data_IF_264978275596
#
_entry.id   IF_264978275596
#
_cell.length_a   1.000
_cell.length_b   1.000
_cell.length_c   1.000
_cell.angle_alpha   90.00
_cell.angle_beta   90.00
_cell.angle_gamma   90.00
#
_symmetry.space_group_name_H-M   'P 1'
#
loop_
_entity.id
_entity.type
_entity.pdbx_description
1 polymer ?
#
# COMPACT_ATOMS: atom_id res chain seq x y z
N UNK A 1 -12.24 15.23 -5.47
CA UNK A 1 -13.91 16.08 -6.03
C UNK A 1 -14.93 15.60 -5.45
N UNK A 2 -15.77 16.09 -4.52
CA UNK A 2 -16.73 15.28 -4.31
C UNK A 2 -18.08 16.03 -4.41
N UNK A 3 -17.87 15.87 -5.99
CA UNK A 3 -19.09 16.55 -6.48
C UNK A 3 -19.08 18.19 -6.67
N UNK A 4 -20.30 18.69 -7.28
CA UNK A 4 -20.19 19.76 -7.73
C UNK A 4 -20.99 21.08 -7.08
N UNK A 5 -20.67 22.11 -6.20
CA UNK A 5 -21.17 22.56 -5.46
C UNK A 5 -22.18 23.59 -5.91
N UNK A 6 -23.18 23.89 -5.55
CA UNK A 6 -24.16 25.08 -5.78
C UNK A 6 -23.60 25.88 -5.00
N UNK A 7 -23.72 27.19 -5.89
CA UNK A 7 -23.51 28.83 -4.61
C UNK A 7 -24.56 28.86 -4.46
N UNK A 8 -25.71 28.54 -4.36
CA UNK A 8 -26.88 28.72 -3.40
C UNK A 8 -26.70 27.94 -2.12
N UNK A 9 -26.11 27.06 -1.86
CA UNK A 9 -26.01 26.72 -1.07
C UNK A 9 -24.79 26.23 0.23
N UNK A 10 -23.98 26.96 -0.94
CA UNK A 10 -22.32 27.45 -0.22
C UNK A 10 -21.86 28.32 0.87
N UNK A 11 -21.71 27.87 2.31
CA UNK A 11 -21.57 28.82 3.55
C UNK A 11 -20.07 28.93 3.21
N UNK A 12 -19.65 28.36 2.55
CA UNK A 12 -17.87 29.15 3.22
C UNK A 12 -17.24 28.85 2.05
N UNK A 13 -16.61 29.62 1.37
CA UNK A 13 -15.58 29.52 0.24
C UNK A 13 -14.40 28.34 0.49
N UNK A 14 -14.09 27.06 0.01
CA UNK A 14 -13.85 25.47 -0.13
C UNK A 14 -12.11 26.17 -0.38
N UNK A 15 -11.50 26.81 -0.82
CA UNK A 15 -9.81 26.84 -1.21
C UNK A 15 -9.72 28.45 -0.88
N UNK A 16 -7.94 28.75 -0.91
CA UNK A 16 -7.55 29.35 -0.66
C UNK A 16 -6.73 30.42 -2.05
N UNK A 17 -7.82 29.89 -2.93
CA UNK A 17 -7.37 30.71 -4.29
C UNK A 17 -7.98 32.21 -4.43
N UNK A 18 -7.11 33.22 -5.27
CA UNK A 18 -7.57 34.30 -5.07
C UNK A 18 -9.28 34.57 -4.81
N UNK A 19 -9.91 34.13 -5.55
CA UNK A 19 -11.00 34.21 -5.78
C UNK A 19 -11.83 34.25 -4.13
N UNK A 20 -11.71 33.12 -3.45
CA UNK A 20 -11.65 32.12 -2.36
C UNK A 20 -11.36 33.06 -0.98
N UNK A 21 -10.36 33.55 -1.44
CA UNK A 21 -9.61 34.89 -0.44
C UNK A 21 -10.36 36.36 -0.48
N UNK A 22 -10.87 37.02 -1.75
CA UNK A 22 -11.14 38.20 -1.90
C UNK A 22 -13.21 38.07 -1.33
N UNK A 23 -13.75 37.19 -1.57
CA UNK A 23 -15.16 37.20 -1.87
C UNK A 23 -15.89 36.08 -1.04
N UNK A 24 -16.81 36.61 -0.43
CA UNK A 24 -17.41 35.33 0.78
C UNK A 24 -18.23 34.61 -0.77
N UNK A 25 -19.21 33.88 -0.02
CA UNK A 25 -20.42 32.95 -1.15
C UNK A 25 -21.41 34.20 -1.44
N UNK A 26 -22.21 35.09 -0.24
CA UNK A 26 -22.79 35.97 -0.63
C UNK A 26 -22.51 36.79 -1.64
N UNK A 27 -21.46 37.24 -1.06
CA UNK A 27 -21.15 38.62 -1.88
C UNK A 27 -21.24 38.27 -3.51
N UNK A 28 -20.33 36.89 -3.66
CA UNK A 28 -20.88 36.27 -5.33
C UNK A 28 -22.36 36.26 -5.78
N UNK A 29 -23.12 35.46 -4.39
CA UNK A 29 -24.79 35.49 -5.02
C UNK A 29 -25.22 37.09 -5.47
N UNK A 30 -24.86 38.25 -4.44
CA UNK A 30 -25.90 39.65 -4.90
C UNK A 30 -24.87 40.45 -5.82
N UNK A 31 -23.56 39.45 -7.03
CA UNK A 31 -23.10 39.95 -7.80
C UNK A 31 -23.93 39.68 -9.19
N UNK A 32 -23.52 40.98 -10.55
CA UNK A 32 -24.02 41.04 -11.80
C UNK A 32 -23.40 39.54 -11.95
N UNK A 33 -24.38 38.62 -13.00
CA UNK A 33 -24.72 37.45 -13.45
C UNK A 33 -22.57 37.10 -14.13
N UNK A 34 -22.59 38.35 -15.20
CA UNK A 34 -21.49 38.03 -15.94
C UNK A 34 -20.02 38.19 -14.49
N UNK A 35 -19.94 38.80 -14.20
CA UNK A 35 -19.18 39.50 -12.72
C UNK A 35 -19.14 37.71 -12.59
N UNK A 36 -20.18 37.50 -11.82
CA UNK A 36 -19.62 36.27 -10.73
C UNK A 36 -19.51 35.02 -11.74
N UNK A 37 -19.95 35.02 -13.16
CA UNK A 37 -19.44 33.91 -13.88
C UNK A 37 -18.41 33.76 -14.12
N UNK A 38 -17.17 35.30 -14.19
CA UNK A 38 -16.06 35.31 -14.64
C UNK A 38 -15.42 34.84 -13.36
N UNK A 39 -15.39 35.04 -12.18
CA UNK A 39 -15.04 34.72 -10.75
C UNK A 39 -15.02 33.53 -10.62
N UNK A 40 -16.03 32.84 -10.71
CA UNK A 40 -16.40 31.23 -10.65
C UNK A 40 -15.48 30.55 -11.66
N UNK A 41 -15.33 30.99 -12.54
CA UNK A 41 -14.66 30.33 -13.95
C UNK A 41 -12.89 30.34 -13.61
N UNK A 42 -12.76 31.49 -13.00
CA UNK A 42 -11.01 32.04 -12.71
C UNK A 42 -10.89 30.64 -11.28
N UNK A 43 -12.31 30.79 -10.50
CA UNK A 43 -11.54 29.67 -9.13
C UNK A 43 -11.58 28.43 -10.00
N UNK A 44 -12.46 27.80 -11.03
CA UNK A 44 -12.58 26.85 -11.47
C UNK A 44 -11.12 26.62 -11.85
N UNK A 45 -10.77 27.59 -12.74
CA UNK A 45 -8.84 27.26 -13.56
C UNK A 45 -8.31 27.07 -12.29
N UNK A 46 -8.22 28.31 -11.24
CA UNK A 46 -7.07 28.11 -10.15
C UNK A 46 -7.20 26.44 -9.48
N UNK A 47 -8.45 26.24 -9.46
CA UNK A 47 -8.54 24.75 -8.54
C UNK A 47 -8.13 23.55 -9.39
N UNK A 48 -8.22 23.60 -10.88
CA UNK A 48 -7.51 22.74 -11.77
C UNK A 48 -6.20 22.56 -11.93
N UNK A 49 -5.49 24.23 -12.25
CA UNK A 49 -4.46 24.27 -12.01
C UNK A 49 -3.23 23.74 -10.86
N UNK A 50 -3.84 24.02 -9.30
CA UNK A 50 -3.04 23.81 -8.15
C UNK A 50 -3.52 21.80 -8.20
N UNK A 51 -4.41 21.40 -9.02
CA UNK A 51 -4.25 20.01 -9.01
C UNK A 51 -3.31 19.14 -9.74
N UNK A 52 -3.04 20.27 -11.06
CA UNK A 52 -1.90 19.55 -12.48
C UNK A 52 -0.66 19.70 -11.55
N UNK A 53 -0.32 20.93 -10.64
CA UNK A 53 0.50 20.95 -9.55
C UNK A 53 0.90 19.28 -8.86
N UNK A 54 -0.03 19.23 -7.94
CA UNK A 54 0.22 18.27 -7.36
C UNK A 54 0.24 16.79 -8.08
N UNK A 55 -0.57 16.47 -9.10
CA UNK A 55 0.05 15.64 -10.10
C UNK A 55 1.55 15.34 -10.59
N UNK A 56 1.73 16.48 -11.07
CA UNK A 56 3.18 16.75 -11.29
C UNK A 56 4.51 16.37 -10.60
N UNK A 57 4.14 17.13 -8.89
CA UNK A 57 4.83 16.92 -7.98
C UNK A 57 4.74 15.39 -7.73
N UNK A 58 3.84 15.02 -7.23
CA UNK A 58 3.40 13.35 -7.28
C UNK A 58 4.39 12.21 -8.17
N UNK A 59 3.90 12.63 -9.78
CA UNK A 59 5.05 12.26 -10.69
C UNK A 59 6.52 11.88 -10.02
N UNK A 60 7.11 13.27 -10.13
CA UNK A 60 8.47 13.56 -9.16
C UNK A 60 8.93 12.94 -8.09
N UNK A 61 7.94 12.47 -7.20
CA UNK A 61 8.26 11.86 -6.08
C UNK A 61 8.18 10.61 -6.10
N UNK A 62 7.56 10.02 -7.52
CA UNK A 62 7.26 8.47 -7.32
C UNK A 62 5.92 7.99 -6.64
N UNK A 63 5.12 9.35 -6.35
CA UNK A 63 3.83 8.74 -5.45
C UNK A 63 2.57 9.32 -5.84
N UNK A 64 2.58 8.86 -7.70
CA UNK A 64 1.39 9.53 -8.08
C UNK A 64 0.33 8.13 -7.89
N UNK A 65 0.85 6.86 -7.62
CA UNK A 65 -0.13 6.21 -7.31
C UNK A 65 -1.05 5.82 -5.67
N UNK A 66 -0.15 6.37 -4.72
CA UNK A 66 -0.45 6.61 -3.72
C UNK A 66 -2.09 8.09 -4.09
N UNK A 67 -1.60 9.16 -4.55
CA UNK A 67 -2.52 10.63 -5.10
C UNK A 67 -3.73 9.73 -5.84
N UNK A 68 -3.12 8.77 -6.54
CA UNK A 68 -4.70 7.76 -7.46
C UNK A 68 -5.62 7.33 -6.34
N UNK A 69 -5.14 6.49 -5.37
CA UNK A 69 -5.55 5.58 -4.41
C UNK A 69 -6.27 6.64 -3.20
N UNK A 70 -5.82 7.97 -3.43
CA UNK A 70 -6.36 8.95 -2.31
C UNK A 70 -7.63 9.88 -2.69
N UNK A 71 -7.62 9.81 -4.13
CA UNK A 71 -8.62 10.24 -5.38
C UNK A 71 -9.66 9.29 -5.45
N UNK A 72 -9.49 8.19 -5.60
CA UNK A 72 -10.59 7.16 -5.88
C UNK A 72 -11.41 7.21 -5.06
N UNK A 73 -10.96 7.02 -3.56
CA UNK A 73 -12.09 6.90 -2.64
C UNK A 73 -12.65 7.93 -2.41
N UNK A 74 -12.96 9.14 -3.19
CA UNK A 74 -13.54 9.87 -2.82
C UNK A 74 -15.13 9.62 -3.27
N UNK A 75 -15.21 8.42 -4.74
CA UNK A 75 -16.63 8.24 -5.40
C UNK A 75 -16.17 6.70 -5.58
N UNK A 76 -17.49 5.96 -5.27
CA UNK A 76 -17.35 4.55 -4.95
C UNK A 76 -17.10 3.95 -7.01
N UNK A 77 -17.98 4.63 -7.72
CA UNK A 77 -17.23 4.13 -9.25
C UNK A 77 -15.80 4.30 -9.50
N UNK A 78 -14.97 5.38 -9.16
CA UNK A 78 -13.35 5.68 -8.69
C UNK A 78 -12.77 4.68 -8.71
N UNK A 79 -12.94 4.31 -7.18
CA UNK A 79 -12.72 2.85 -6.29
C UNK A 79 -12.65 1.78 -7.04
N UNK A 80 -14.08 1.45 -7.92
CA UNK A 80 -14.15 0.27 -8.72
C UNK A 80 -13.18 0.46 -9.81
N UNK A 81 -13.34 1.56 -10.54
CA UNK A 81 -12.09 1.87 -12.14
C UNK A 81 -11.01 1.80 -11.19
N UNK A 82 -10.14 2.01 -9.96
CA UNK A 82 -9.11 1.77 -9.28
C UNK A 82 -8.54 0.16 -9.16
N UNK A 83 -9.78 -0.60 -8.89
CA UNK A 83 -9.70 -2.10 -8.53
C UNK A 83 -9.42 -2.84 -10.14
N UNK A 84 -9.77 -2.02 -11.25
CA UNK A 84 -10.22 -2.58 -12.42
C UNK A 84 -8.38 -2.26 -12.90
N UNK A 85 -7.59 -1.50 -12.47
CA UNK A 85 -6.50 -0.93 -12.78
C UNK A 85 -5.21 -2.16 -12.46
N UNK A 86 -5.62 -3.01 -11.19
CA UNK A 86 -5.02 -4.23 -11.18
C UNK A 86 -4.90 -5.09 -12.31
N UNK A 87 -5.90 -5.16 -13.49
CA UNK A 87 -5.82 -6.03 -14.56
C UNK A 87 -4.51 -5.42 -15.21
N UNK A 88 -3.86 -4.62 -15.48
CA UNK A 88 -3.17 -3.76 -15.98
C UNK A 88 -1.36 -3.94 -15.39
N UNK A 89 -1.51 -4.14 -13.63
CA UNK A 89 -0.45 -4.10 -13.38
C UNK A 89 0.81 -4.45 -13.75
N UNK A 90 0.93 -5.40 -14.66
CA UNK A 90 2.33 -5.69 -15.47
C UNK A 90 2.96 -4.39 -16.26
N UNK A 91 1.52 -3.77 -17.10
CA UNK A 91 2.06 -2.47 -17.62
C UNK A 91 2.13 -1.06 -17.20
N UNK A 92 1.48 -0.97 -15.98
CA UNK A 92 1.97 -0.02 -15.01
C UNK A 92 3.13 0.09 -14.40
N UNK A 93 3.72 -1.38 -14.42
CA UNK A 93 4.86 -1.67 -13.74
C UNK A 93 6.25 -0.82 -14.67
N UNK A 94 5.74 -0.96 -16.08
CA UNK A 94 6.92 -0.23 -17.06
C UNK A 94 7.64 1.07 -16.59
N UNK A 95 6.45 1.73 -16.09
CA UNK A 95 6.45 3.30 -15.82
C UNK A 95 6.74 4.05 -14.59
N UNK A 96 6.19 3.35 -13.84
CA UNK A 96 6.84 3.37 -11.97
C UNK A 96 8.04 2.98 -11.74
N UNK A 97 8.78 3.87 -11.30
CA UNK A 97 10.19 4.04 -10.43
C UNK A 97 10.43 2.37 -9.90
N UNK A 98 11.41 2.37 -10.63
CA UNK A 98 12.14 1.34 -9.77
C UNK A 98 12.52 1.26 -8.31
N UNK A 99 12.30 2.38 -7.57
CA UNK A 99 13.22 2.09 -6.32
C UNK A 99 12.20 3.11 -5.49
N UNK A 100 11.29 3.11 -4.73
CA UNK A 100 10.66 3.90 -3.68
C UNK A 100 11.51 4.58 -2.65
N UNK A 101 11.56 5.71 -2.32
CA UNK A 101 12.45 6.48 -1.42
C UNK A 101 11.59 6.76 -0.15
N UNK A 102 10.36 7.04 -0.29
CA UNK A 102 9.27 7.05 0.87
C UNK A 102 8.30 5.57 1.52
N UNK A 103 7.81 5.98 2.73
CA UNK A 103 7.32 4.64 3.32
C UNK A 103 5.93 4.20 2.15
N UNK A 104 5.93 3.06 2.60
CA UNK A 104 4.95 2.45 1.90
C UNK A 104 3.38 2.24 3.00
N UNK A 105 2.04 2.87 2.79
CA UNK A 105 1.22 2.97 3.21
C UNK A 105 0.12 2.29 2.61
N UNK A 106 -0.15 0.90 3.28
CA UNK A 106 -1.15 -0.08 2.82
C UNK A 106 -2.34 0.86 3.58
N UNK A 107 -3.50 0.57 2.64
CA UNK A 107 -4.73 1.36 2.55
C UNK A 107 -5.96 0.76 2.02
N UNK A 108 -5.45 -0.41 2.14
CA UNK A 108 -6.91 -1.21 1.24
C UNK A 108 -6.02 -2.56 0.25
N UNK A 109 -7.07 -3.37 -0.37
CA UNK A 109 -6.69 -4.44 -1.24
C UNK A 109 -6.47 -4.06 -2.53
N UNK A 110 -6.23 -2.87 -3.20
CA UNK A 110 -5.55 -2.13 -4.39
C UNK A 110 -4.33 -1.93 -4.30
N UNK A 111 -4.15 -1.72 -3.37
CA UNK A 111 -2.33 -1.48 -2.90
C UNK A 111 -1.48 -2.78 -3.27
N UNK A 112 -2.28 -3.88 -2.72
CA UNK A 112 -1.55 -5.33 -3.40
C UNK A 112 -1.01 -5.77 -4.95
N UNK A 113 -1.98 -4.56 -5.91
CA UNK A 113 -1.13 -4.22 -7.30
C UNK A 113 -0.18 -3.46 -7.59
N UNK A 114 0.36 -2.57 -6.50
CA UNK A 114 1.34 -2.04 -6.86
C UNK A 114 2.67 -2.72 -7.18
N UNK A 115 3.09 -1.60 -8.14
CA UNK A 115 4.55 -2.02 -8.54
C UNK A 115 5.59 -2.44 -7.81
N UNK A 116 5.71 -1.91 -6.66
CA UNK A 116 6.58 -2.42 -6.10
C UNK A 116 6.50 -3.80 -5.11
N UNK A 117 4.98 -3.62 -4.71
CA UNK A 117 4.81 -5.15 -4.10
C UNK A 117 5.02 -6.78 -5.22
N UNK A 118 4.60 -5.76 -6.60
CA UNK A 118 4.41 -7.16 -7.45
C UNK A 118 5.86 -7.71 -7.40
N UNK A 119 7.27 -6.44 -7.62
CA UNK A 119 8.64 -6.32 -7.82
C UNK A 119 9.23 -7.02 -6.93
N UNK A 120 8.75 -6.94 -5.29
CA UNK A 120 9.42 -8.05 -4.16
C UNK A 120 8.86 -9.35 -4.69
N UNK A 121 7.71 -9.49 -5.04
CA UNK A 121 6.81 -11.00 -5.19
C UNK A 121 7.97 -11.77 -6.45
N UNK A 122 8.65 -10.58 -7.01
CA UNK A 122 9.03 -11.38 -8.57
C UNK A 122 10.57 -11.82 -8.22
N UNK A 123 11.01 -11.14 -7.21
CA UNK A 123 12.22 -11.08 -6.92
C UNK A 123 12.51 -12.36 -5.70
N UNK A 124 11.59 -12.32 -4.93
CA UNK A 124 11.31 -13.33 -3.83
C UNK A 124 11.31 -14.85 -4.71
N UNK A 125 10.58 -14.96 -6.11
CA UNK A 125 10.07 -16.30 -6.57
C UNK A 125 11.32 -16.58 -7.34
N UNK A 126 12.53 -15.36 -7.70
CA UNK A 126 13.69 -15.54 -8.05
C UNK A 126 15.11 -16.03 -7.14
N UNK A 127 14.96 -15.65 -6.13
CA UNK A 127 16.02 -15.28 -5.29
C UNK A 127 16.73 -16.67 -5.24
N UNK A 128 17.96 -17.47 -4.79
CA UNK A 128 18.22 -18.36 -4.54
C UNK A 128 18.00 -19.08 -3.02
N UNK A 129 17.09 -20.20 -2.70
CA UNK A 129 16.43 -20.44 -1.54
C UNK A 129 17.43 -21.95 -0.82
N UNK A 130 17.53 -21.55 0.54
CA UNK A 130 17.94 -22.44 1.43
C UNK A 130 17.26 -23.92 1.60
N UNK A 131 17.75 -24.77 2.56
CA UNK A 131 16.95 -25.58 2.68
C UNK A 131 15.66 -25.78 3.74
N UNK A 132 15.57 -24.67 4.83
CA UNK A 132 14.88 -24.55 5.22
C UNK A 132 14.60 -22.79 5.70
N UNK A 133 13.02 -22.72 6.08
CA UNK A 133 12.53 -21.45 6.37
C UNK A 133 11.75 -21.24 7.79
N UNK A 134 12.24 -20.64 8.16
CA UNK A 134 11.62 -19.29 9.14
C UNK A 134 10.53 -18.37 9.45
N UNK A 135 9.51 -18.24 9.39
CA UNK A 135 8.78 -17.44 9.04
C UNK A 135 8.43 -16.84 10.75
N UNK A 136 8.67 -15.35 10.55
CA UNK A 136 8.39 -14.53 11.91
C UNK A 136 7.17 -13.72 11.52
N UNK A 137 6.37 -13.50 13.02
CA UNK A 137 5.46 -12.30 12.94
C UNK A 137 5.87 -10.70 12.40
N UNK A 138 4.57 -9.92 11.53
CA UNK A 138 5.01 -8.79 11.52
C UNK A 138 5.14 -7.96 12.99
N UNK A 139 6.90 -7.68 12.79
CA UNK A 139 7.44 -6.94 14.21
C UNK A 139 8.20 -6.25 14.21
N UNK A 140 8.81 -5.42 15.17
CA UNK A 140 9.64 -4.59 15.02
C UNK A 140 11.09 -5.12 15.52
N UNK A 141 12.37 -4.73 14.92
CA UNK A 141 13.62 -5.03 15.79
C UNK A 141 13.84 -5.21 16.77
N UNK A 142 14.27 -6.18 17.73
CA UNK A 142 15.53 -7.05 17.19
C UNK A 142 14.56 -8.23 16.86
N UNK A 143 14.77 -9.04 16.06
CA UNK A 143 14.18 -10.29 15.51
C UNK A 143 14.38 -11.55 16.69
N UNK A 144 15.91 -11.57 17.12
CA UNK A 144 16.45 -12.12 18.08
C UNK A 144 15.71 -13.13 19.11
N UNK A 145 14.73 -11.90 19.68
CA UNK A 145 13.79 -12.42 20.78
C UNK A 145 12.83 -13.85 20.30
N UNK A 146 12.77 -13.85 19.00
CA UNK A 146 12.12 -14.78 18.44
C UNK A 146 12.92 -15.95 18.23
N UNK A 147 14.10 -15.98 17.72
CA UNK A 147 15.00 -17.21 17.08
C UNK A 147 15.67 -17.14 18.12
N UNK A 148 15.55 -16.41 19.49
CA UNK A 148 16.26 -17.38 20.90
C UNK A 148 15.66 -18.17 21.81
N UNK A 149 13.80 -17.81 21.15
CA UNK A 149 13.04 -18.21 22.31
C UNK A 149 13.36 -19.90 22.12
N UNK A 150 12.57 -20.84 22.95
CA UNK A 150 12.42 -22.17 22.87
C UNK A 150 11.57 -22.39 21.68
N UNK A 151 12.18 -23.79 20.86
CA UNK A 151 11.37 -24.12 19.46
C UNK A 151 9.46 -24.29 19.60
N UNK A 152 9.13 -24.21 20.64
CA UNK A 152 7.89 -24.13 21.46
C UNK A 152 7.17 -23.26 21.33
N UNK A 153 7.46 -22.42 20.79
CA UNK A 153 6.58 -21.08 19.60
C UNK A 153 6.12 -20.86 18.15
N UNK A 154 6.71 -22.57 17.62
CA UNK A 154 6.55 -22.52 16.29
C UNK A 154 6.04 -24.09 15.64
N UNK A 155 5.03 -23.77 14.87
CA UNK A 155 4.62 -24.97 13.96
C UNK A 155 5.53 -25.33 12.77
N UNK A 156 6.03 -26.70 13.12
CA UNK A 156 6.92 -27.30 11.77
C UNK A 156 6.20 -27.78 10.75
N UNK A 157 6.72 -28.06 9.76
CA UNK A 157 6.02 -27.80 8.16
C UNK A 157 6.89 -29.10 7.36
N UNK A 158 6.61 -30.02 7.07
CA UNK A 158 7.61 -30.94 6.12
C UNK A 158 8.34 -31.73 7.76
N UNK A 159 9.88 -31.95 6.81
CA UNK A 159 10.68 -33.15 7.76
C UNK A 159 11.05 -32.47 8.84
N UNK A 160 10.83 -32.73 10.55
CA UNK A 160 11.44 -32.46 11.37
C UNK A 160 13.04 -33.32 11.78
N UNK A 161 13.51 -32.08 11.21
CA UNK A 161 15.10 -31.99 11.47
C UNK A 161 15.64 -31.43 12.78
N UNK A 162 16.70 -31.34 12.85
CA UNK A 162 17.32 -29.99 13.22
C UNK A 162 17.74 -29.05 12.96
N UNK A 163 17.40 -27.69 13.02
CA UNK A 163 17.36 -26.64 12.28
C UNK A 163 19.28 -26.09 11.68
N UNK A 164 19.69 -26.32 10.91
CA UNK A 164 21.16 -25.72 10.39
C UNK A 164 20.45 -23.93 10.10
N UNK A 165 21.13 -23.38 11.21
CA UNK A 165 20.67 -21.68 11.09
C UNK A 165 22.30 -21.06 9.81
N UNK A 166 22.66 -21.68 9.24
CA UNK A 166 23.75 -21.46 8.04
C UNK A 166 22.43 -21.47 6.83
N UNK A 167 22.08 -23.10 7.08
CA UNK A 167 21.31 -23.65 5.84
C UNK A 167 19.70 -22.95 5.90
N UNK A 168 19.34 -21.57 6.47
CA UNK A 168 18.06 -21.38 6.43
C UNK A 168 17.52 -20.07 6.51
N UNK A 169 16.89 -20.19 5.16
CA UNK A 169 16.19 -18.25 5.41
C UNK A 169 15.44 -17.95 6.33
N UNK A 170 15.44 -17.09 6.84
CA UNK A 170 14.70 -16.03 7.67
C UNK A 170 13.90 -14.80 7.16
N UNK A 171 12.60 -15.41 7.10
CA UNK A 171 11.68 -14.34 6.56
C UNK A 171 10.71 -13.92 7.46
N UNK A 172 9.97 -12.16 7.90
CA UNK A 172 9.21 -11.63 8.47
C UNK A 172 7.92 -12.04 7.57
N UNK A 173 7.09 -12.20 7.93
CA UNK A 173 5.39 -11.70 7.02
C UNK A 173 4.98 -10.22 7.56
N UNK A 174 4.56 -9.93 6.22
CA UNK A 174 4.07 -8.39 6.32
C UNK A 174 3.41 -8.06 4.92
N UNK A 175 2.10 -6.84 5.36
CA UNK A 175 1.32 -6.81 4.55
C UNK A 175 1.68 -5.50 3.81
N UNK A 176 1.16 -5.64 2.30
CA UNK A 176 1.42 -6.56 1.10
C UNK A 176 2.33 -7.22 0.76
N UNK A 177 3.49 -7.10 1.27
CA UNK A 177 4.76 -7.80 0.58
C UNK A 177 4.63 -9.09 0.87
N UNK A 178 4.14 -9.71 1.28
CA UNK A 178 4.11 -11.35 2.04
C UNK A 178 5.23 -11.62 2.78
N UNK A 179 6.08 -12.26 2.27
CA UNK A 179 7.35 -13.02 3.11
C UNK A 179 8.24 -11.55 2.69
N UNK A 180 8.75 -10.88 3.75
CA UNK A 180 10.60 -10.14 3.72
C UNK A 180 11.92 -10.99 4.25
N UNK A 181 12.66 -11.54 3.51
CA UNK A 181 14.00 -11.51 4.38
C UNK A 181 14.27 -10.98 4.95
N UNK A 182 15.14 -11.05 6.00
CA UNK A 182 16.10 -10.13 7.26
C UNK A 182 16.87 -9.50 6.68
N UNK A 183 17.76 -9.68 5.92
CA UNK A 183 18.70 -9.28 5.01
C UNK A 183 18.75 -8.24 3.92
N UNK A 184 16.94 -7.88 3.63
CA UNK A 184 16.54 -6.75 2.86
C UNK A 184 15.52 -6.44 3.95
N UNK A 185 14.88 -6.50 4.97
CA UNK A 185 14.10 -5.50 5.61
C UNK A 185 14.58 -4.22 5.86
N UNK A 186 15.88 -3.82 5.59
CA UNK A 186 16.09 -2.59 5.83
C UNK A 186 16.03 -1.53 4.49
N UNK A 187 15.80 -2.14 3.41
CA UNK A 187 15.57 -1.53 2.41
C UNK A 187 14.27 -0.77 1.70
N UNK A 188 13.97 0.39 1.54
CA UNK A 188 13.07 1.23 1.29
C UNK A 188 12.42 0.42 -0.20
N UNK A 189 10.55 0.05 -0.03
CA UNK A 189 9.68 0.17 1.47
C UNK A 189 9.97 -0.71 1.80
N UNK A 190 10.22 -1.80 2.26
CA UNK A 190 10.48 -2.85 3.10
C UNK A 190 10.25 -2.27 4.56
N UNK A 191 11.67 -1.63 4.53
CA UNK A 191 11.91 -1.09 6.23
C UNK A 191 10.64 -0.25 6.93
N UNK A 192 9.91 0.56 5.90
CA UNK A 192 9.34 1.59 6.37
C UNK A 192 7.54 1.10 5.40
N UNK A 193 6.91 -0.09 6.04
CA UNK A 193 5.78 -0.19 5.40
C UNK A 193 4.84 -0.39 6.62
N UNK A 194 3.89 0.82 6.87
CA UNK A 194 2.72 0.94 7.42
C UNK A 194 1.42 -0.30 6.95
N UNK A 195 0.51 -1.14 8.04
CA UNK A 195 -0.06 -1.52 7.48
C UNK A 195 -1.37 -1.58 8.48
N UNK A 196 -2.64 -1.63 8.68
CA UNK A 196 -3.31 -2.46 9.97
C UNK A 196 -3.16 -2.95 10.61
N UNK A 197 -3.53 -3.01 12.25
CA UNK A 197 -3.44 -4.06 12.59
C UNK A 197 -4.50 -5.41 12.15
N UNK A 198 -5.75 -4.86 12.02
CA UNK A 198 -6.20 -6.04 10.86
C UNK A 198 -6.28 -6.21 9.53
N UNK A 199 -6.60 -6.96 9.20
CA UNK A 199 -6.20 -7.06 7.42
C UNK A 199 -7.46 -7.35 7.23
N UNK A 200 -7.73 -7.12 5.69
CA UNK A 200 -9.36 -7.36 4.97
C UNK A 200 -9.07 -9.16 4.57
N UNK A 201 -10.05 -9.87 4.02
CA UNK A 201 -10.13 -10.43 3.92
C UNK A 201 -9.29 -11.14 2.28
N UNK A 202 -9.56 -10.11 0.99
CA UNK A 202 -8.97 -10.19 0.18
C UNK A 202 -7.49 -10.01 0.32
N UNK A 203 -6.70 -9.64 0.81
CA UNK A 203 -5.27 -9.06 1.67
C UNK A 203 -5.00 -10.56 2.32
N UNK A 204 -5.45 -11.29 3.33
CA UNK A 204 -5.26 -12.76 3.82
C UNK A 204 -5.30 -13.76 2.52
N UNK A 205 -6.58 -13.92 2.01
CA UNK A 205 -5.89 -14.56 0.93
C UNK A 205 -5.32 -15.17 -0.13
N UNK A 206 -4.82 -13.16 -0.31
CA UNK A 206 -3.19 -13.14 -1.38
C UNK A 206 -2.03 -13.71 -0.50
N UNK A 207 -1.93 -13.71 0.89
CA UNK A 207 -0.84 -13.87 1.24
C UNK A 207 -0.96 -15.27 1.72
N UNK A 208 -2.06 -16.45 2.19
CA UNK A 208 -2.54 -17.41 2.09
C UNK A 208 -1.36 -17.81 0.50
N UNK A 209 -2.14 -17.77 -0.49
CA UNK A 209 -2.13 -18.10 -1.58
C UNK A 209 -0.32 -18.05 -1.66
N UNK A 210 -0.14 -17.23 -1.59
CA UNK A 210 1.21 -16.58 -1.67
C UNK A 210 2.18 -17.55 -0.66
N UNK A 211 2.30 -18.05 0.45
CA UNK A 211 2.37 -18.81 1.93
C UNK A 211 2.64 -20.09 1.09
N UNK A 212 1.44 -20.66 0.30
CA UNK A 212 1.29 -21.74 0.24
C UNK A 212 2.07 -22.15 -1.04
N UNK A 213 1.85 -21.38 -1.94
CA UNK A 213 2.99 -21.78 -2.61
C UNK A 213 4.47 -21.85 -2.77
N UNK A 214 4.57 -20.98 -1.66
CA UNK A 214 6.17 -20.68 -1.41
C UNK A 214 7.23 -21.44 -0.79
N UNK A 215 5.97 -22.04 0.37
CA UNK A 215 6.52 -23.24 1.17
C UNK A 215 6.99 -24.68 0.91
N UNK A 216 6.28 -24.30 -0.54
CA UNK A 216 6.66 -25.87 -0.93
C UNK A 216 7.93 -26.28 -1.35
N UNK A 217 8.70 -25.12 -1.84
CA UNK A 217 10.45 -24.77 -2.01
C UNK A 217 11.20 -25.33 -1.23
N UNK A 218 10.46 -26.08 0.24
CA UNK A 218 11.73 -25.23 1.12
C UNK A 218 11.24 -27.23 1.91
N UNK A 219 12.41 -27.87 2.40
CA UNK A 219 12.19 -29.09 3.02
C UNK A 219 11.47 -29.38 4.76
N UNK A 220 12.13 -28.39 5.47
CA UNK A 220 11.43 -28.01 6.78
C UNK A 220 10.99 -26.43 6.82
N UNK A 221 9.63 -26.18 7.53
CA UNK A 221 9.32 -24.80 7.49
C UNK A 221 8.93 -24.36 8.99
N UNK A 222 9.53 -23.34 9.67
CA UNK A 222 9.16 -23.60 11.01
C UNK A 222 7.81 -21.55 11.09
N UNK A 223 6.89 -21.61 11.54
CA UNK A 223 5.75 -20.94 11.32
C UNK A 223 5.72 -20.47 12.73
N UNK A 224 5.98 -19.20 12.96
CA UNK A 224 5.77 -18.99 14.89
C UNK A 224 4.03 -18.73 15.16
N UNK A 225 3.63 -19.27 15.95
CA UNK A 225 2.17 -19.43 16.82
C UNK A 225 1.27 -17.68 16.17
N UNK A 226 1.99 -16.60 16.29
CA UNK A 226 1.60 -15.94 16.31
C UNK A 226 1.62 -15.14 14.84
N UNK A 227 1.91 -15.58 13.57
CA UNK A 227 1.81 -15.70 12.57
C UNK A 227 0.90 -16.81 11.93
N UNK A 228 -0.03 -18.09 12.73
CA UNK A 228 -0.90 -18.65 12.13
C UNK A 228 -1.98 -17.80 12.74
N UNK A 229 -2.11 -17.68 13.88
CA UNK A 229 -3.30 -16.26 14.67
C UNK A 229 -3.80 -15.54 14.26
N UNK A 230 -2.54 -14.29 13.00
CA UNK A 230 -3.13 -13.84 12.49
C UNK A 230 -3.60 -13.92 11.14
N UNK A 231 -3.27 -14.69 10.13
CA UNK A 231 -3.64 -15.64 9.09
C UNK A 231 -4.85 -16.30 8.99
N UNK A 232 -5.40 -16.55 10.30
CA UNK A 232 -6.80 -17.81 10.69
C UNK A 232 -6.30 -19.02 10.50
N UNK A 233 -5.21 -19.56 9.40
CA UNK A 233 -5.01 -20.78 8.99
C UNK A 233 -5.10 -21.55 10.08
N UNK A 234 -6.05 -22.39 9.52
CA UNK A 234 -6.79 -23.80 10.47
C UNK A 234 -6.03 -25.15 9.84
N UNK A 235 -4.80 -24.88 10.79
CA UNK A 235 -3.90 -26.07 10.51
C UNK A 235 -4.40 -26.93 11.58
#
# INVERSE_FOLDING_TARGET
VRGTYKLENLQEMPCSCEVCCNYTPDDLRAMPKEKRRDLIAQHNLNVSFAELRLIRQAIYEGSLMELVEERCRAHPNLLEALRQLGNYSKDLEKYDPRSKKSAFFYTGSESLYRSEVLRHIQKLRAMPRKRDLVILPPSRKPYSKYVSGKLGNFYVYGSEQELDLNNTDFMRLDIPFGLIPLEIDEIYPLSQNESPSTWDVSSLEFIEDFISEFVEYYDQVLIHSNVIKKLDIGL
#
